data_IF_792960386844
#
_entry.id   IF_792960386844
#
_cell.length_a   1.000
_cell.length_b   1.000
_cell.length_c   1.000
_cell.angle_alpha   90.00
_cell.angle_beta   90.00
_cell.angle_gamma   90.00
#
_symmetry.space_group_name_H-M   'P 1'
#
loop_
_entity.id
_entity.type
_entity.pdbx_description
1 polymer ?
#
# COMPACT_ATOMS: atom_id res chain seq x y z
N UNK A 1 1.13 -21.26 -16.89
CA UNK A 1 0.53 -21.49 -15.54
C UNK A 1 -0.63 -22.11 -15.42
N UNK A 2 -1.94 -21.64 -16.45
CA UNK A 2 -3.33 -22.35 -15.98
C UNK A 2 -3.36 -23.15 -17.23
N UNK A 3 -2.76 -23.41 -18.11
CA UNK A 3 -2.31 -24.55 -18.90
C UNK A 3 -1.39 -25.81 -18.17
N UNK A 4 -0.48 -26.00 -17.48
CA UNK A 4 0.01 -26.77 -16.96
C UNK A 4 -1.07 -27.64 -15.63
N UNK A 5 -2.01 -26.38 -14.69
CA UNK A 5 -2.95 -26.60 -13.88
C UNK A 5 -4.11 -27.71 -14.72
N UNK A 6 -4.50 -27.38 -15.95
CA UNK A 6 -5.33 -28.10 -16.86
C UNK A 6 -4.88 -29.08 -16.65
N UNK A 7 -3.84 -29.51 -17.33
CA UNK A 7 -3.34 -30.70 -17.57
C UNK A 7 -2.71 -31.56 -16.42
N UNK A 8 -2.80 -31.04 -15.49
CA UNK A 8 -2.33 -31.80 -13.50
C UNK A 8 -3.97 -32.38 -13.71
N UNK A 9 -5.25 -31.35 -13.75
CA UNK A 9 -6.30 -31.51 -13.47
C UNK A 9 -7.20 -32.92 -14.69
N UNK A 10 -6.50 -32.93 -15.88
CA UNK A 10 -7.05 -34.05 -16.90
C UNK A 10 -6.65 -35.60 -16.39
N UNK A 11 -5.05 -35.62 -15.83
CA UNK A 11 -4.38 -36.44 -15.76
C UNK A 11 -5.22 -36.80 -14.26
N UNK A 12 -5.84 -36.18 -13.40
CA UNK A 12 -6.26 -36.63 -12.02
C UNK A 12 -7.64 -36.95 -12.46
N UNK A 13 -7.88 -36.48 -13.20
CA UNK A 13 -9.48 -37.50 -14.06
C UNK A 13 -9.77 -38.35 -14.84
N UNK A 14 -8.43 -39.08 -15.28
CA UNK A 14 -7.87 -40.22 -16.20
C UNK A 14 -7.71 -40.71 -15.13
N UNK A 15 -6.48 -40.81 -14.14
CA UNK A 15 -5.72 -41.65 -13.25
C UNK A 15 -6.30 -41.97 -11.58
N UNK A 16 -7.29 -40.64 -12.00
CA UNK A 16 -7.53 -40.39 -9.90
C UNK A 16 -8.24 -41.64 -9.54
N UNK A 17 -7.54 -42.31 -8.12
CA UNK A 17 -7.79 -43.64 -7.66
C UNK A 17 -9.53 -44.08 -6.91
N UNK A 18 -9.84 -42.35 -6.66
CA UNK A 18 -11.51 -42.41 -6.71
C UNK A 18 -12.33 -42.36 -7.15
N UNK A 19 -13.50 -42.64 -7.06
CA UNK A 19 -14.51 -41.56 -7.87
C UNK A 19 -14.79 -40.40 -7.48
N UNK A 20 -14.62 -40.58 -6.09
CA UNK A 20 -14.90 -38.79 -5.63
C UNK A 20 -13.67 -37.88 -5.95
N UNK A 21 -12.52 -38.65 -5.84
CA UNK A 21 -11.58 -37.55 -6.45
C UNK A 21 -11.52 -36.86 -7.95
N UNK A 22 -11.77 -37.78 -9.29
CA UNK A 22 -11.96 -37.96 -10.09
C UNK A 22 -13.03 -36.59 -10.50
N UNK A 23 -14.55 -37.01 -10.04
CA UNK A 23 -15.35 -35.97 -9.29
C UNK A 23 -14.97 -34.72 -9.10
N UNK A 24 -14.08 -34.41 -8.02
CA UNK A 24 -13.58 -33.39 -7.26
C UNK A 24 -12.78 -32.83 -8.58
N UNK A 25 -11.84 -33.43 -9.24
CA UNK A 25 -10.75 -33.04 -10.37
C UNK A 25 -11.89 -32.22 -11.62
N UNK A 26 -12.45 -32.80 -11.96
CA UNK A 26 -14.16 -32.58 -13.14
C UNK A 26 -14.11 -31.31 -12.38
N UNK A 27 -14.59 -31.20 -11.36
CA UNK A 27 -15.80 -29.68 -11.01
C UNK A 27 -14.65 -28.87 -10.53
N UNK A 28 -13.30 -29.36 -10.64
CA UNK A 28 -12.26 -28.05 -10.29
C UNK A 28 -11.75 -27.54 -11.42
N UNK A 29 -11.65 -28.53 -12.85
CA UNK A 29 -11.53 -28.07 -14.33
C UNK A 29 -12.38 -27.39 -14.72
N UNK A 30 -14.03 -27.69 -14.60
CA UNK A 30 -15.01 -26.89 -14.81
C UNK A 30 -15.01 -25.37 -14.33
N UNK A 31 -14.93 -25.33 -13.23
CA UNK A 31 -14.54 -24.21 -12.78
C UNK A 31 -13.49 -23.25 -13.38
N UNK A 32 -12.12 -23.99 -13.19
CA UNK A 32 -10.80 -23.37 -13.69
C UNK A 32 -11.30 -22.68 -15.09
N UNK A 33 -12.22 -23.42 -15.94
CA UNK A 33 -12.34 -23.10 -17.02
C UNK A 33 -13.64 -22.30 -17.59
N UNK A 34 -14.49 -21.97 -16.46
CA UNK A 34 -15.37 -20.97 -16.78
C UNK A 34 -15.05 -19.57 -17.16
N UNK A 35 -16.07 -19.05 -17.73
CA UNK A 35 -15.75 -17.46 -18.23
C UNK A 35 -15.20 -17.05 -16.39
N UNK A 36 -16.27 -16.92 -15.75
CA UNK A 36 -16.23 -16.54 -14.57
C UNK A 36 -14.52 -16.25 -13.89
N UNK A 37 -14.52 -17.41 -13.83
CA UNK A 37 -12.85 -17.55 -13.08
C UNK A 37 -11.86 -17.10 -13.76
N UNK A 38 -11.82 -17.32 -15.06
CA UNK A 38 -10.65 -16.63 -16.09
C UNK A 38 -10.71 -15.07 -16.36
N UNK A 39 -12.02 -14.22 -16.39
CA UNK A 39 -12.30 -13.16 -16.27
C UNK A 39 -11.61 -12.53 -14.65
N UNK A 40 -12.38 -13.37 -13.76
CA UNK A 40 -11.79 -12.67 -12.50
C UNK A 40 -9.85 -12.93 -12.45
N UNK A 41 -9.70 -13.92 -12.72
CA UNK A 41 -7.96 -13.95 -12.94
C UNK A 41 -7.17 -13.02 -13.78
N UNK A 42 -7.86 -12.76 -14.61
CA UNK A 42 -7.03 -11.27 -15.92
C UNK A 42 -7.51 -10.19 -15.04
N UNK A 43 -8.35 -9.91 -14.64
CA UNK A 43 -8.52 -8.30 -13.72
C UNK A 43 -8.08 -8.56 -12.25
N UNK A 44 -7.93 -9.79 -11.46
CA UNK A 44 -6.96 -9.60 -10.35
C UNK A 44 -5.55 -9.70 -11.21
N UNK A 45 -5.09 -10.04 -11.82
CA UNK A 45 -3.34 -9.75 -12.35
C UNK A 45 -3.03 -8.51 -12.75
N UNK A 46 -4.31 -8.12 -13.60
CA UNK A 46 -4.39 -6.70 -13.91
C UNK A 46 -3.70 -5.44 -12.49
N UNK A 47 -5.00 -5.32 -11.77
CA UNK A 47 -4.49 -4.50 -11.17
C UNK A 47 -4.02 -5.04 -10.19
N UNK A 48 -3.05 -6.21 -9.68
CA UNK A 48 -2.17 -6.59 -8.78
C UNK A 48 -1.24 -6.11 -9.41
N UNK A 49 -0.92 -6.06 -10.80
CA UNK A 49 0.20 -5.65 -11.83
C UNK A 49 0.59 -3.86 -11.66
N UNK A 50 -0.36 -3.52 -11.75
CA UNK A 50 -0.44 -1.93 -10.97
C UNK A 50 -0.43 -1.77 -9.60
N UNK A 51 -0.65 -2.26 -8.76
CA UNK A 51 -0.16 -2.40 -7.27
C UNK A 51 0.89 -2.47 -6.79
N UNK A 52 1.73 -3.68 -8.00
CA UNK A 52 2.84 -3.60 -7.54
C UNK A 52 3.63 -3.36 -8.26
N UNK A 53 3.40 -2.17 -9.09
CA UNK A 53 4.62 -1.39 -9.55
C UNK A 53 4.81 0.14 -8.90
N UNK A 54 3.43 0.06 -8.44
CA UNK A 54 3.73 1.48 -7.32
C UNK A 54 3.91 1.05 -5.99
N UNK A 55 3.59 -0.09 -5.77
CA UNK A 55 4.45 -0.82 -4.54
C UNK A 55 6.06 -0.54 -4.29
N UNK A 56 6.48 -1.04 -5.39
CA UNK A 56 7.90 -0.98 -6.11
C UNK A 56 8.61 0.27 -6.28
N UNK A 57 7.64 1.03 -6.80
CA UNK A 57 8.10 2.85 -6.94
C UNK A 57 8.54 3.61 -5.37
N UNK A 58 7.36 3.46 -4.70
CA UNK A 58 7.07 3.46 -3.37
C UNK A 58 7.94 3.17 -2.62
N UNK A 59 8.46 1.90 -2.49
CA UNK A 59 9.70 1.23 -1.89
C UNK A 59 11.30 1.37 -2.25
N UNK A 60 11.40 2.40 -3.14
CA UNK A 60 12.75 3.06 -3.92
C UNK A 60 13.35 3.51 -2.46
N UNK A 61 14.74 3.68 -2.51
CA UNK A 61 15.16 4.47 -1.46
C UNK A 61 15.71 6.06 -1.86
N UNK A 62 15.60 5.91 -3.31
CA UNK A 62 16.07 7.29 -3.48
C UNK A 62 14.33 8.33 -3.59
N UNK A 63 13.29 7.66 -3.17
CA UNK A 63 11.88 8.39 -3.85
C UNK A 63 12.11 9.68 -3.09
N UNK A 64 11.68 10.83 -3.67
CA UNK A 64 11.12 11.81 -3.14
C UNK A 64 9.87 11.98 -2.93
N UNK A 65 9.45 12.26 -1.76
CA UNK A 65 7.98 12.39 -1.20
C UNK A 65 7.00 12.88 -2.70
N UNK A 66 7.14 14.28 -2.91
CA UNK A 66 6.74 15.02 -4.17
C UNK A 66 6.03 14.09 -5.23
N UNK A 67 7.39 13.32 -5.48
CA UNK A 67 7.40 12.54 -6.89
C UNK A 67 6.67 10.88 -6.07
N UNK A 68 6.42 10.76 -5.03
CA UNK A 68 5.72 9.65 -4.68
C UNK A 68 4.19 9.89 -4.06
N UNK A 69 3.88 11.14 -4.28
CA UNK A 69 2.26 11.57 -4.51
C UNK A 69 1.99 11.75 -6.24
N UNK A 70 3.28 11.93 -6.84
CA UNK A 70 2.64 12.11 -8.33
C UNK A 70 2.55 10.44 -8.60
N UNK A 71 2.85 9.56 -8.10
CA UNK A 71 2.77 8.25 -8.73
C UNK A 71 1.68 7.52 -7.89
N UNK A 72 1.21 7.93 -7.08
CA UNK A 72 -0.58 7.38 -6.21
C UNK A 72 -1.44 8.08 -7.08
N UNK A 73 -0.86 9.60 -7.16
CA UNK A 73 -2.15 9.61 -8.09
C UNK A 73 -2.30 9.28 -9.89
N UNK A 74 -0.77 9.00 -10.15
CA UNK A 74 -1.01 8.57 -11.47
C UNK A 74 -1.49 7.04 -11.92
N UNK A 75 -1.67 6.40 -10.87
CA UNK A 75 -1.96 5.52 -10.45
C UNK A 75 -3.30 5.11 -10.12
N UNK A 76 -4.14 5.89 -9.67
CA UNK A 76 -5.62 6.51 -9.58
C UNK A 76 -5.89 6.83 -10.68
N UNK A 77 -5.42 7.50 -11.60
CA UNK A 77 -5.89 8.28 -12.73
C UNK A 77 -5.43 6.69 -14.31
N UNK A 78 -4.69 5.55 -13.69
CA UNK A 78 -4.88 4.94 -14.87
C UNK A 78 -5.60 3.66 -14.34
N UNK A 79 -6.02 3.28 -13.02
CA UNK A 79 -6.88 2.76 -12.54
C UNK A 79 -8.50 2.66 -13.15
N UNK A 80 -8.59 4.47 -12.92
CA UNK A 80 -9.98 5.17 -13.39
C UNK A 80 -10.12 5.22 -15.27
N UNK A 81 -8.91 5.58 -16.02
CA UNK A 81 -8.71 5.08 -17.02
C UNK A 81 -9.34 4.16 -17.85
N UNK A 82 -9.60 2.89 -17.30
CA UNK A 82 -9.96 1.40 -17.38
C UNK A 82 -8.69 1.17 -18.67
N UNK A 83 -7.64 1.40 -18.71
CA UNK A 83 -6.77 0.56 -19.45
C UNK A 83 -6.01 -0.99 -19.21
N UNK A 84 -7.31 -1.81 -18.20
CA UNK A 84 -7.27 -2.95 -18.44
C UNK A 84 -8.34 -3.44 -19.81
N UNK A 85 -7.74 -4.05 -20.54
CA UNK A 85 -8.41 -4.52 -22.06
C UNK A 85 -9.66 -5.64 -20.96
N UNK A 86 -10.88 -5.33 -21.41
CA UNK A 86 -11.68 -6.08 -20.89
C UNK A 86 -11.77 -7.54 -21.84
N UNK A 87 -11.44 -8.53 -21.31
CA UNK A 87 -11.92 -9.79 -22.73
C UNK A 87 -13.00 -9.92 -23.14
N UNK A 88 -13.24 -10.05 -24.24
CA UNK A 88 -14.38 -9.60 -24.95
C UNK A 88 -15.78 -10.95 -24.71
N UNK A 89 -16.69 -9.66 -24.05
CA UNK A 89 -17.65 -10.11 -23.43
C UNK A 89 -18.62 -10.90 -23.89
N UNK A 90 -18.37 -10.77 -25.33
CA UNK A 90 -19.42 -11.20 -26.66
C UNK A 90 -19.23 -13.14 -27.36
N UNK A 91 -17.79 -13.41 -26.16
CA UNK A 91 -17.46 -14.47 -26.70
C UNK A 91 -18.85 -15.65 -25.75
N UNK A 92 -19.33 -16.52 -27.00
CA UNK A 92 -20.78 -17.61 -26.23
C UNK A 92 -20.17 -18.30 -24.98
N UNK A 93 -21.27 -18.17 -24.14
CA UNK A 93 -20.84 -18.31 -22.54
C UNK A 93 -22.01 -19.64 -22.95
N UNK A 94 -21.25 -20.93 -23.11
CA UNK A 94 -21.75 -22.49 -23.24
C UNK A 94 -21.79 -23.01 -21.79
N UNK A 95 -23.24 -22.43 -20.54
CA UNK A 95 -23.03 -23.41 -19.27
C UNK A 95 -23.06 -24.47 -19.76
N UNK A 96 -22.26 -25.57 -19.78
CA UNK A 96 -22.35 -27.12 -19.56
C UNK A 96 -22.37 -27.39 -17.77
N UNK A 97 -23.72 -27.72 -17.77
CA UNK A 97 -24.24 -28.45 -16.57
C UNK A 97 -25.65 -27.28 -16.38
N UNK A 98 -26.32 -26.90 -16.78
CA UNK A 98 -27.74 -26.32 -16.64
C UNK A 98 -28.27 -26.56 -17.05
N UNK A 99 -29.76 -26.64 -16.65
CA UNK A 99 -30.92 -26.99 -18.29
C UNK A 99 -31.27 -25.89 -18.58
N UNK A 100 -31.31 -26.03 -19.58
CA UNK A 100 -31.42 -25.23 -21.09
C UNK A 100 -32.84 -23.92 -21.08
N UNK A 101 -33.15 -23.55 -19.85
CA UNK A 101 -34.51 -22.82 -19.20
C UNK A 101 -33.84 -21.41 -19.29
N UNK A 102 -32.78 -21.12 -19.25
CA UNK A 102 -32.42 -19.32 -18.50
C UNK A 102 -31.17 -19.21 -20.02
N UNK A 103 -31.61 -19.30 -21.11
CA UNK A 103 -30.74 -18.05 -21.86
C UNK A 103 -30.89 -16.49 -21.12
N UNK A 104 -29.82 -16.21 -20.18
CA UNK A 104 -29.89 -15.27 -19.97
C UNK A 104 -29.29 -14.21 -21.29
N UNK A 105 -29.99 -12.94 -21.38
CA UNK A 105 -29.73 -12.02 -22.38
C UNK A 105 -28.12 -11.94 -22.34
N UNK A 106 -27.51 -11.63 -23.03
CA UNK A 106 -25.94 -11.57 -23.31
C UNK A 106 -25.71 -9.93 -22.42
N UNK A 107 -26.59 -9.24 -23.07
CA UNK A 107 -26.65 -7.72 -22.42
C UNK A 107 -26.65 -8.09 -20.64
N UNK A 108 -27.47 -8.95 -19.80
CA UNK A 108 -26.86 -8.88 -18.43
C UNK A 108 -26.10 -9.65 -18.15
N UNK A 109 -25.22 -10.37 -18.35
CA UNK A 109 -24.10 -11.18 -18.55
C UNK A 109 -22.81 -10.09 -18.62
N UNK A 110 -22.93 -9.31 -19.74
CA UNK A 110 -21.96 -8.31 -19.25
C UNK A 110 -22.06 -7.28 -18.39
N UNK A 111 -23.27 -6.64 -18.15
CA UNK A 111 -23.45 -5.72 -17.48
C UNK A 111 -23.41 -6.18 -16.02
N UNK A 112 -23.19 -7.56 -15.41
CA UNK A 112 -23.29 -7.98 -14.40
C UNK A 112 -21.72 -7.85 -14.06
N UNK A 113 -20.91 -8.56 -15.75
CA UNK A 113 -19.13 -9.11 -14.64
C UNK A 113 -18.70 -7.38 -15.17
N UNK A 114 -19.03 -6.46 -16.09
CA UNK A 114 -18.19 -5.02 -16.61
C UNK A 114 -18.48 -4.20 -15.25
N UNK A 115 -20.25 -4.05 -14.81
CA UNK A 115 -20.76 -3.23 -13.59
C UNK A 115 -20.20 -3.57 -12.24
N UNK A 116 -20.61 -4.79 -11.63
CA UNK A 116 -20.82 -5.47 -10.68
C UNK A 116 -19.24 -5.82 -10.09
N UNK A 117 -18.86 -6.55 -10.76
CA UNK A 117 -17.14 -7.32 -10.60
C UNK A 117 -16.30 -6.20 -11.34
N UNK A 118 -16.12 -5.75 -12.47
CA UNK A 118 -14.98 -5.22 -12.56
C UNK A 118 -14.64 -3.94 -12.38
N UNK A 119 -16.05 -2.76 -12.58
CA UNK A 119 -16.18 -2.01 -11.55
C UNK A 119 -16.03 -1.80 -10.29
N UNK A 120 -16.60 -2.52 -9.26
CA UNK A 120 -16.71 -3.12 -8.08
C UNK A 120 -15.21 -3.21 -7.59
N UNK A 121 -14.13 -4.09 -8.14
CA UNK A 121 -12.98 -4.07 -7.99
C UNK A 121 -12.13 -3.32 -7.73
N UNK A 122 -12.23 -2.01 -9.14
CA UNK A 122 -11.38 -1.12 -9.18
C UNK A 122 -12.30 0.14 -8.29
N UNK A 123 -13.37 0.02 -8.00
CA UNK A 123 -13.52 1.05 -6.97
C UNK A 123 -13.02 0.54 -5.61
N UNK A 124 -12.98 -0.68 -5.30
CA UNK A 124 -12.60 -1.06 -3.87
C UNK A 124 -10.72 -0.37 -3.83
N UNK A 125 -10.41 -0.81 -5.29
CA UNK A 125 -9.04 -0.14 -4.82
C UNK A 125 -8.47 1.09 -5.06
N UNK A 126 -9.29 1.68 -5.61
CA UNK A 126 -9.22 3.18 -5.67
C UNK A 126 -9.72 3.69 -4.15
N UNK A 127 -10.98 3.21 -3.69
CA UNK A 127 -11.38 3.31 -2.26
C UNK A 127 -9.84 3.27 -0.79
N UNK A 128 -9.26 2.05 -1.04
CA UNK A 128 -8.07 1.98 -0.42
C UNK A 128 -6.84 2.48 -0.73
N UNK A 129 -7.10 3.15 -1.89
CA UNK A 129 -5.34 4.04 -2.46
C UNK A 129 -6.07 5.53 -1.69
N UNK A 130 -7.20 5.75 -1.70
CA UNK A 130 -7.93 7.06 -1.29
C UNK A 130 -7.54 7.21 -0.04
N UNK A 131 -8.17 5.87 0.88
CA UNK A 131 -7.72 5.87 2.80
C UNK A 131 -7.15 6.31 3.13
N UNK A 132 -6.32 5.54 2.48
CA UNK A 132 -4.42 4.98 2.78
C UNK A 132 -4.20 6.77 2.39
N UNK A 133 -4.25 7.32 1.56
CA UNK A 133 -3.47 8.53 0.95
C UNK A 133 -4.50 9.44 0.59
N UNK A 134 -5.24 9.77 2.07
CA UNK A 134 -6.57 10.87 2.36
C UNK A 134 -5.57 11.97 1.97
N UNK A 135 -6.59 13.43 2.10
CA UNK A 135 -6.15 14.79 1.84
C UNK A 135 -5.09 15.34 2.77
N UNK A 136 -5.24 14.71 4.52
CA UNK A 136 -4.95 14.99 5.64
C UNK A 136 -3.50 14.09 5.32
N UNK A 137 -3.31 12.68 5.01
CA UNK A 137 -2.18 11.85 5.08
C UNK A 137 -0.93 12.71 3.82
N UNK A 138 -1.50 13.41 2.45
CA UNK A 138 -1.12 14.13 1.63
C UNK A 138 -0.38 15.23 1.73
N UNK A 139 -1.25 15.92 2.94
CA UNK A 139 -1.26 17.35 3.52
C UNK A 139 -0.14 17.19 4.55
N UNK A 140 0.21 16.25 5.62
CA UNK A 140 1.48 15.67 6.23
C UNK A 140 2.66 15.57 5.66
N UNK A 141 2.49 14.72 4.48
CA UNK A 141 3.84 14.50 3.49
C UNK A 141 4.41 15.67 3.10
N UNK A 142 3.43 16.29 2.46
CA UNK A 142 4.15 17.43 2.24
C UNK A 142 4.39 18.50 2.91
N UNK A 143 4.06 19.00 3.81
CA UNK A 143 4.42 19.83 4.86
C UNK A 143 5.81 18.86 5.53
N UNK A 144 6.11 17.62 5.92
CA UNK A 144 7.00 17.20 6.00
C UNK A 144 8.54 17.18 4.89
N UNK A 145 8.15 17.84 3.69
CA UNK A 145 9.39 17.76 2.81
C UNK A 145 10.03 18.97 3.31
N UNK A 146 9.01 20.49 3.69
CA UNK A 146 9.66 21.37 4.32
C UNK A 146 10.91 21.33 5.52
N UNK A 147 10.78 19.88 6.09
CA UNK A 147 12.31 19.73 6.96
C UNK A 147 13.12 18.98 5.80
N UNK A 148 12.99 18.68 4.62
CA UNK A 148 14.58 18.32 3.92
C UNK A 148 15.32 19.09 3.64
N UNK A 149 16.77 18.73 3.96
CA UNK A 149 17.61 20.01 3.37
C UNK A 149 17.63 20.20 1.99
N UNK A 150 17.65 18.88 0.99
CA UNK A 150 17.83 19.06 -0.57
C UNK A 150 16.41 20.10 -1.17
N UNK A 151 15.41 20.25 -0.53
CA UNK A 151 14.52 20.85 -0.51
C UNK A 151 14.87 22.51 0.10
N UNK A 152 15.53 22.64 1.21
CA UNK A 152 16.09 23.92 1.90
C UNK A 152 16.84 24.75 0.35
N UNK A 153 17.32 24.31 -0.54
CA UNK A 153 17.49 24.86 -1.57
C UNK A 153 16.50 26.25 -2.37
N UNK A 154 15.89 26.26 -2.53
CA UNK A 154 14.58 27.13 -2.69
C UNK A 154 13.79 27.90 -1.44
N UNK A 155 13.06 27.34 -0.99
CA UNK A 155 12.20 27.63 0.35
C UNK A 155 12.06 26.72 0.99
N UNK A 156 13.15 27.03 2.22
CA UNK A 156 12.89 26.69 4.29
C UNK A 156 11.58 27.21 4.86
N UNK A 157 10.75 26.20 4.73
CA UNK A 157 9.47 27.30 4.86
C UNK A 157 9.16 27.67 6.12
N UNK A 158 9.03 28.12 7.33
CA UNK A 158 9.64 27.72 8.78
C UNK A 158 7.94 27.36 8.86
N UNK A 159 6.48 28.24 9.05
CA UNK A 159 5.31 28.44 8.53
C UNK A 159 5.01 27.38 8.26
N UNK A 160 5.17 26.49 7.10
CA UNK A 160 4.89 24.68 7.21
C UNK A 160 5.28 24.40 7.80
N UNK A 161 6.28 24.17 8.37
CA UNK A 161 6.59 23.50 9.66
C UNK A 161 5.96 23.84 10.94
N UNK A 162 5.80 24.80 11.41
CA UNK A 162 4.23 25.01 12.50
C UNK A 162 3.33 24.60 12.37
N UNK A 163 2.93 24.79 11.08
CA UNK A 163 1.69 24.55 10.64
C UNK A 163 1.43 22.69 10.82
N UNK A 164 2.63 21.94 10.59
CA UNK A 164 2.85 20.75 10.75
C UNK A 164 2.07 19.96 11.95
N UNK A 165 2.98 21.00 12.58
CA UNK A 165 3.28 20.85 14.03
C UNK A 165 1.61 21.51 14.63
N UNK A 166 1.23 22.14 14.60
CA UNK A 166 0.22 22.63 14.84
C UNK A 166 -1.42 21.95 14.09
N UNK A 167 -1.50 21.36 13.33
CA UNK A 167 -2.46 20.64 12.75
C UNK A 167 -2.39 18.95 12.67
N UNK A 168 -1.05 18.58 13.14
CA UNK A 168 -0.81 17.20 13.37
C UNK A 168 -0.34 16.11 14.42
N UNK A 169 0.57 17.05 15.22
CA UNK A 169 1.02 17.40 16.68
C UNK A 169 0.64 17.91 17.47
N UNK A 170 -0.72 18.44 17.98
CA UNK A 170 -1.09 19.19 18.94
C UNK A 170 -0.71 18.75 20.47
N UNK A 171 -1.04 17.87 20.52
CA UNK A 171 -0.39 16.95 21.90
C UNK A 171 0.86 16.49 22.46
N UNK A 172 1.62 16.84 21.00
CA UNK A 172 3.01 16.44 21.31
C UNK A 172 3.62 17.66 21.65
N UNK A 173 3.35 18.72 21.42
CA UNK A 173 3.92 20.19 22.10
C UNK A 173 3.31 21.31 22.47
N UNK A 174 3.28 21.77 23.75
CA UNK A 174 2.41 22.75 24.18
C UNK A 174 2.83 23.98 23.36
N UNK A 175 2.00 24.78 23.78
CA UNK A 175 2.29 26.28 22.81
C UNK A 175 3.52 27.18 23.12
N UNK A 176 4.03 27.23 24.33
CA UNK A 176 5.21 27.63 24.84
C UNK A 176 6.80 26.80 24.16
N UNK A 177 6.74 25.29 23.61
CA UNK A 177 7.27 24.55 22.64
C UNK A 177 7.37 24.92 20.85
N UNK A 178 5.92 25.23 20.61
CA UNK A 178 5.54 25.71 19.43
C UNK A 178 6.21 27.01 19.50
N UNK A 179 6.48 27.59 20.25
CA UNK A 179 6.69 29.38 19.87
C UNK A 179 8.61 28.74 19.67
N UNK A 180 8.79 28.24 20.52
CA UNK A 180 10.18 27.81 21.11
C UNK A 180 10.93 27.11 19.68
N UNK A 181 10.32 26.31 18.86
CA UNK A 181 9.80 25.79 18.27
C UNK A 181 10.30 26.33 16.62
N UNK A 182 9.41 27.36 16.61
CA UNK A 182 9.98 28.83 15.02
C UNK A 182 11.16 29.24 15.47
N UNK A 183 11.83 29.94 16.76
CA UNK A 183 13.19 30.29 17.06
C UNK A 183 14.34 29.06 16.77
N UNK A 184 14.08 27.90 17.49
CA UNK A 184 14.69 27.02 16.27
C UNK A 184 15.05 26.85 15.29
N UNK A 185 13.81 26.83 14.23
CA UNK A 185 13.91 26.78 13.13
C UNK A 185 14.68 27.83 12.79
N UNK A 186 14.30 29.56 12.99
CA UNK A 186 15.27 30.13 11.99
C UNK A 186 16.26 29.98 12.83
N UNK A 187 16.88 29.84 13.72
CA UNK A 187 18.92 29.45 13.93
C UNK A 187 19.09 28.26 12.96
N UNK A 188 18.25 27.52 12.91
CA UNK A 188 18.41 26.12 11.68
C UNK A 188 18.69 26.60 10.59
N UNK A 189 18.06 27.15 9.91
CA UNK A 189 17.78 27.72 8.49
C UNK A 189 18.75 28.45 8.32
N UNK A 190 19.82 29.22 8.89
CA UNK A 190 21.04 29.74 8.80
C UNK A 190 21.73 28.88 8.93
N UNK A 191 21.79 27.58 9.42
CA UNK A 191 22.73 26.88 9.60
C UNK A 191 23.00 26.10 8.71
N UNK A 192 21.48 25.64 7.83
CA UNK A 192 21.70 25.31 6.54
C UNK A 192 22.06 25.98 5.12
N UNK A 193 22.16 27.05 5.64
CA UNK A 193 23.03 28.35 4.75
C UNK A 193 24.01 28.00 4.67
N UNK A 194 24.39 28.06 5.70
CA UNK A 194 26.41 28.28 6.07
C UNK A 194 27.15 26.52 5.79
N UNK A 195 26.36 25.33 6.12
CA UNK A 195 26.94 23.77 5.71
C UNK A 195 26.65 23.77 4.48
N UNK A 196 27.31 23.68 3.56
CA UNK A 196 26.96 22.92 2.04
C UNK A 196 27.10 21.57 1.97
N UNK A 197 27.26 20.31 3.40
CA UNK A 197 26.91 19.30 4.10
C UNK A 197 25.75 18.85 4.29
N UNK A 198 25.04 20.13 4.74
CA UNK A 198 23.79 19.57 4.76
C UNK A 198 22.43 19.81 3.46
N UNK A 199 23.14 20.64 2.74
CA UNK A 199 22.80 20.53 1.01
C UNK A 199 22.47 19.50 0.03
N UNK A 200 23.66 18.52 0.83
CA UNK A 200 23.78 17.05 0.20
C UNK A 200 22.69 15.86 0.70
N UNK A 201 22.36 16.72 2.16
CA UNK A 201 21.33 15.30 2.85
C UNK A 201 20.12 15.09 1.97
N UNK A 202 19.13 14.16 1.50
CA UNK A 202 18.38 14.33 0.82
C UNK A 202 17.37 13.16 1.10
N UNK A 203 17.17 12.84 2.49
CA UNK A 203 16.15 12.30 3.35
C UNK A 203 16.07 12.62 4.65
N UNK A 204 15.24 12.52 5.56
CA UNK A 204 14.79 12.93 6.74
C UNK A 204 15.24 12.26 7.79
N UNK A 205 15.69 10.41 7.37
CA UNK A 205 16.86 9.71 8.01
C UNK A 205 18.29 10.55 8.20
N UNK A 206 18.36 10.48 6.84
CA UNK A 206 19.98 11.42 6.92
C UNK A 206 20.29 12.73 7.44
N UNK A 207 18.95 13.46 7.50
CA UNK A 207 18.74 14.44 8.73
C UNK A 207 18.91 14.06 9.99
N UNK A 208 18.58 13.45 10.64
CA UNK A 208 18.09 12.87 11.83
C UNK A 208 19.67 12.41 12.25
N UNK A 209 20.34 11.67 11.74
CA UNK A 209 21.72 10.79 11.34
C UNK A 209 22.57 12.09 11.89
N UNK A 210 22.39 12.99 10.79
CA UNK A 210 23.22 14.31 11.08
C UNK A 210 23.16 15.23 12.41
N UNK A 211 22.05 15.18 12.65
CA UNK A 211 21.71 15.71 13.99
C UNK A 211 22.35 15.31 15.01
N UNK A 212 22.30 13.84 14.96
CA UNK A 212 23.03 12.48 16.17
C UNK A 212 24.39 13.19 16.16
N UNK A 213 25.28 13.24 14.98
CA UNK A 213 26.50 12.69 14.88
C UNK A 213 27.17 14.20 15.29
N UNK A 214 26.59 15.30 14.88
CA UNK A 214 27.38 16.45 14.92
C UNK A 214 26.29 17.30 16.33
N UNK A 215 26.20 16.33 17.42
CA UNK A 215 26.07 16.86 18.50
C UNK A 215 24.55 17.80 18.56
N UNK A 216 24.09 18.72 17.85
CA UNK A 216 22.77 19.11 17.48
C UNK A 216 22.03 18.58 18.04
N UNK A 217 21.50 17.50 17.77
CA UNK A 217 20.33 17.16 18.65
C UNK A 217 20.07 17.89 19.89
N UNK A 218 20.69 18.15 20.39
CA UNK A 218 20.83 18.78 22.28
C UNK A 218 20.74 20.48 21.73
N UNK A 219 21.06 20.94 20.81
CA UNK A 219 21.21 22.40 20.53
C UNK A 219 19.70 22.96 19.73
N UNK A 220 19.15 21.46 19.07
CA UNK A 220 17.87 21.88 18.36
C UNK A 220 16.86 20.60 18.85
N UNK A 221 16.24 20.48 20.44
CA UNK A 221 15.79 19.29 20.40
C UNK A 221 14.42 19.15 19.99
N UNK A 222 13.72 20.49 19.58
CA UNK A 222 12.18 20.51 19.12
C UNK A 222 12.74 19.85 17.88
N UNK A 223 13.38 20.45 17.16
CA UNK A 223 13.36 19.99 15.66
C UNK A 223 13.81 18.40 15.62
N UNK A 224 14.81 17.81 16.76
CA UNK A 224 15.24 16.61 16.58
C UNK A 224 13.67 15.60 16.86
N UNK A 225 13.03 16.31 17.58
CA UNK A 225 12.21 15.59 18.20
C UNK A 225 10.91 15.28 17.13
N UNK A 226 10.58 16.48 16.41
CA UNK A 226 9.68 16.66 15.17
C UNK A 226 10.17 15.38 14.34
N UNK A 227 11.58 15.19 13.89
CA UNK A 227 12.43 14.64 12.96
C UNK A 227 11.87 13.01 13.80
N UNK A 228 12.58 12.94 14.81
CA UNK A 228 12.11 11.31 15.55
C UNK A 228 10.37 10.97 15.00
N UNK A 229 9.23 12.26 14.90
CA UNK A 229 7.70 11.89 15.07
C UNK A 229 7.53 11.38 13.85
N UNK A 230 8.05 12.13 12.78
CA UNK A 230 8.15 12.11 11.37
C UNK A 230 8.93 10.19 11.10
N UNK A 231 9.70 9.97 11.53
CA UNK A 231 10.59 8.80 11.19
C UNK A 231 9.84 7.64 11.93
N UNK A 232 9.08 8.23 12.90
CA UNK A 232 7.95 6.99 13.16
C UNK A 232 6.34 7.21 12.75
N UNK A 233 6.49 7.79 12.19
CA UNK A 233 5.22 7.72 11.37
C UNK A 233 5.08 6.29 10.37
N UNK A 234 4.05 5.67 10.89
CA UNK A 234 3.64 4.52 10.48
C UNK A 234 3.27 4.65 8.81
N UNK A 235 4.48 4.83 7.99
CA UNK A 235 4.28 5.42 6.53
C UNK A 235 3.60 4.15 5.71
N UNK A 236 4.26 2.74 6.92
CA UNK A 236 3.71 1.68 6.16
C UNK A 236 3.19 1.03 6.92
N UNK A 237 1.48 0.99 6.78
CA UNK A 237 0.43 0.01 7.61
C UNK A 237 0.86 -1.29 7.01
N UNK A 238 1.43 -1.34 5.90
CA UNK A 238 2.24 -2.72 5.28
C UNK A 238 3.17 -3.35 6.01
N UNK A 239 3.66 -3.08 7.22
CA UNK A 239 4.82 -3.73 7.82
C UNK A 239 3.75 -4.39 8.83
N UNK A 240 3.28 -3.44 9.78
CA UNK A 240 2.34 -3.99 10.62
C UNK A 240 1.05 -5.09 10.41
N UNK A 241 0.76 -4.88 9.05
CA UNK A 241 -0.36 -5.31 8.47
C UNK A 241 0.01 -6.73 7.71
N UNK A 242 1.22 -7.02 7.41
CA UNK A 242 1.95 -7.96 6.75
C UNK A 242 2.57 -9.33 8.00
N UNK A 243 2.49 -8.80 9.16
CA UNK A 243 3.01 -9.22 10.57
C UNK A 243 1.74 -9.23 10.91
N UNK A 244 0.46 -9.00 11.03
CA UNK A 244 -0.50 -9.57 11.13
C UNK A 244 -1.21 -10.45 10.47
N UNK A 245 -1.33 -10.00 9.26
CA UNK A 245 -1.71 -11.15 8.37
C UNK A 245 -1.11 -12.59 8.28
N UNK A 246 0.30 -12.30 8.56
CA UNK A 246 1.18 -13.92 8.88
C UNK A 246 1.13 -14.58 10.12
N UNK A 247 0.16 -13.87 10.72
CA UNK A 247 -0.13 -14.35 12.25
C UNK A 247 -1.41 -14.70 12.34
N UNK A 248 -2.46 -14.21 11.36
CA UNK A 248 -3.45 -14.45 11.25
C UNK A 248 -3.72 -15.93 10.42
N UNK A 249 -2.79 -16.16 9.48
CA UNK A 249 -2.67 -17.47 8.72
C UNK A 249 -1.92 -18.40 9.45
N UNK A 250 -1.32 -17.86 10.52
CA UNK A 250 -0.58 -18.95 11.49
C UNK A 250 -1.28 -19.34 12.67
N UNK A 251 -2.82 -18.77 12.43
CA UNK A 251 -4.01 -18.92 13.88
C UNK A 251 -4.40 -19.67 13.44
N UNK A 252 -4.52 -18.96 12.14
CA UNK A 252 -5.99 -20.07 11.16
C UNK A 252 -5.46 -21.05 10.41
N UNK A 253 -3.70 -21.70 10.08
CA UNK A 253 -3.62 -22.90 9.68
C UNK A 253 -3.59 -23.34 11.13
N UNK A 254 -3.16 -23.43 12.01
CA UNK A 254 -2.76 -24.09 13.45
C UNK A 254 -4.30 -23.80 14.37
N UNK A 255 -5.35 -24.33 14.10
CA UNK A 255 -6.28 -24.36 14.92
C UNK A 255 -6.13 -25.24 16.04
N UNK A 256 -5.37 -25.10 16.62
CA UNK A 256 -5.04 -25.54 18.31
C UNK A 256 -4.18 -24.70 19.40
N UNK A 257 -4.86 -24.07 20.11
CA UNK A 257 -4.52 -23.82 21.53
C UNK A 257 -2.81 -23.29 21.73
N UNK A 258 -2.86 -22.09 21.63
CA UNK A 258 -1.68 -21.58 21.57
C UNK A 258 -1.93 -20.64 22.91
N UNK A 259 -1.28 -20.19 23.98
CA UNK A 259 -2.03 -19.22 25.26
C UNK A 259 -1.52 -17.95 24.85
N UNK A 260 -2.63 -16.84 25.45
CA UNK A 260 -2.55 -15.61 24.83
C UNK A 260 -1.22 -15.28 25.58
N UNK A 261 -0.55 -15.64 26.78
CA UNK A 261 0.76 -14.92 27.51
C UNK A 261 2.16 -15.64 26.35
N UNK A 262 1.94 -16.44 25.24
CA UNK A 262 3.39 -16.45 24.65
C UNK A 262 3.03 -16.35 23.34
N UNK A 263 1.85 -15.75 22.93
CA UNK A 263 1.30 -14.96 21.93
C UNK A 263 1.86 -13.08 22.00
N UNK A 264 1.86 -12.50 23.26
CA UNK A 264 2.40 -11.65 23.72
C UNK A 264 3.71 -11.37 23.79
N UNK A 265 4.39 -12.43 24.35
CA UNK A 265 5.87 -12.53 24.16
C UNK A 265 6.46 -12.60 23.11
N UNK A 266 5.68 -13.13 21.46
CA UNK A 266 6.32 -13.08 20.20
C UNK A 266 6.04 -11.85 19.95
N UNK A 267 5.06 -10.77 20.35
CA UNK A 267 4.80 -9.28 19.86
C UNK A 267 5.83 -8.33 20.34
N UNK A 268 6.59 -8.67 21.15
CA UNK A 268 7.64 -8.25 21.89
C UNK A 268 8.89 -8.06 21.18
N UNK A 269 9.53 -9.24 20.48
CA UNK A 269 10.09 -9.76 19.63
C UNK A 269 10.73 -9.21 18.82
N UNK A 270 9.39 -8.97 18.02
CA UNK A 270 9.26 -8.01 16.44
C UNK A 270 9.28 -6.33 16.45
N UNK A 271 9.67 -6.06 17.97
CA UNK A 271 9.59 -4.68 18.14
C UNK A 271 10.73 -4.12 18.66
N UNK A 272 12.21 -4.90 18.44
CA UNK A 272 13.60 -4.60 18.63
C UNK A 272 14.24 -4.42 17.34
#
# INVERSE_FOLDING_TARGET
MLSATCSIFHKLIDEGDTSAERAQATTALDTMTSFEFIFILHLMKKVLELSNLLSQALQRKSQDIINSLHLVETTKTLLLKRNIEVPDMNSVYIERGGRARRQHDQNTVEVHYRRNLFYGAIDVQLQELSYRFNEKSVELLTLSCALEPRSSGQHFKIDDICNLVNKFYPEDFTDVEKEELKVQLCHYEVELSRHEDLKKLSTISELSQWLVNNGKHNMYPLIFRLTRLLLTLPVSTASAERAFSAMNVIKTTKRNKMEADFFESCLLIDRL
#
